data_IF_867199818888
#
_entry.id   IF_867199818888
#
_cell.length_a   1.000
_cell.length_b   1.000
_cell.length_c   1.000
_cell.angle_alpha   90.00
_cell.angle_beta   90.00
_cell.angle_gamma   90.00
#
_symmetry.space_group_name_H-M   'P 1'
#
loop_
_entity.id
_entity.type
_entity.pdbx_description
1 polymer ?
#
# COMPACT_ATOMS: atom_id res chain seq x y z
N UNK A 1 16.83 19.06 40.67
CA UNK A 1 17.13 19.96 39.40
C UNK A 1 17.09 19.00 38.34
N UNK A 2 16.63 17.81 37.69
CA UNK A 2 16.92 17.35 36.78
C UNK A 2 15.82 17.47 35.72
N UNK A 3 15.27 17.94 34.57
CA UNK A 3 13.93 17.82 33.92
C UNK A 3 13.90 16.47 33.44
N UNK A 4 13.42 16.20 33.68
CA UNK A 4 12.70 14.51 32.99
C UNK A 4 11.94 15.63 31.94
N UNK A 5 12.57 16.16 31.00
CA UNK A 5 11.97 16.20 29.85
C UNK A 5 12.17 14.89 28.71
N UNK A 6 10.33 14.36 29.00
CA UNK A 6 9.87 13.85 28.04
C UNK A 6 10.40 13.90 26.91
N UNK A 7 10.65 13.44 26.13
CA UNK A 7 11.39 13.60 24.99
C UNK A 7 10.56 13.26 23.90
N UNK A 8 8.97 13.22 23.43
CA UNK A 8 8.70 13.27 22.39
C UNK A 8 7.67 11.98 22.87
N UNK A 9 6.62 11.87 23.30
CA UNK A 9 4.99 11.39 22.87
C UNK A 9 5.54 11.91 21.30
N UNK A 10 5.64 11.67 20.12
CA UNK A 10 5.01 11.76 18.67
C UNK A 10 3.32 11.48 19.33
N UNK A 11 2.62 13.13 18.59
CA UNK A 11 1.55 12.89 19.40
C UNK A 11 0.73 11.46 19.18
N UNK A 12 -0.19 10.95 20.44
CA UNK A 12 -0.96 10.13 20.15
C UNK A 12 -2.28 10.47 18.71
N UNK A 13 -1.96 11.77 18.56
CA UNK A 13 -2.89 12.05 16.55
C UNK A 13 -1.94 11.89 15.94
N UNK A 14 -0.49 11.87 15.60
CA UNK A 14 0.38 11.76 15.05
C UNK A 14 0.43 10.32 14.47
N UNK A 15 -0.33 9.84 15.62
CA UNK A 15 -0.33 8.28 15.59
C UNK A 15 -1.73 7.46 14.77
N UNK A 16 -2.73 8.22 15.23
CA UNK A 16 -3.94 8.03 14.57
C UNK A 16 -3.95 8.47 13.42
N UNK A 17 -3.27 9.46 12.86
CA UNK A 17 -2.95 10.09 11.62
C UNK A 17 -2.64 9.22 10.66
N UNK A 18 -1.58 8.32 11.22
CA UNK A 18 -1.35 6.97 10.06
C UNK A 18 -1.71 5.91 10.51
N UNK A 19 -2.83 5.13 10.87
CA UNK A 19 -3.61 4.47 11.10
C UNK A 19 -5.18 4.44 10.94
N UNK A 20 -5.51 5.38 10.29
CA UNK A 20 -7.03 6.24 10.28
C UNK A 20 -7.75 4.95 9.28
N UNK A 21 -6.84 4.96 8.67
CA UNK A 21 -7.11 4.17 7.55
C UNK A 21 -7.44 2.79 8.05
N UNK A 22 -7.28 1.92 9.01
CA UNK A 22 -7.39 1.15 9.65
C UNK A 22 -9.54 0.93 10.06
N UNK A 23 -9.80 1.96 9.93
CA UNK A 23 -11.06 2.49 10.49
C UNK A 23 -12.36 2.48 9.42
N UNK A 24 -11.75 3.38 8.01
CA UNK A 24 -12.41 3.21 7.07
C UNK A 24 -12.60 2.39 5.80
N UNK A 25 -13.75 1.96 5.80
CA UNK A 25 -14.21 1.18 5.00
C UNK A 25 -13.52 1.67 3.51
N UNK A 26 -14.03 3.10 3.57
CA UNK A 26 -13.76 3.23 1.56
C UNK A 26 -12.85 4.62 2.23
N UNK A 27 -11.60 4.89 1.48
CA UNK A 27 -10.73 5.52 1.57
C UNK A 27 -10.00 6.81 0.01
N UNK A 28 -10.22 7.63 0.97
CA UNK A 28 -10.03 8.72 -0.52
C UNK A 28 -8.99 9.13 -1.03
N UNK A 29 -8.13 9.76 -2.17
CA UNK A 29 -7.04 10.08 -2.49
C UNK A 29 -6.88 10.38 -3.65
N UNK A 30 -6.05 11.26 -4.15
CA UNK A 30 -5.86 11.83 -5.75
C UNK A 30 -5.27 10.34 -6.22
N UNK A 31 -5.78 10.40 -7.27
CA UNK A 31 -5.63 9.42 -8.47
C UNK A 31 -4.24 8.96 -9.12
N UNK A 32 -3.49 10.73 -8.91
CA UNK A 32 -1.77 10.37 -9.65
C UNK A 32 -1.01 10.07 -8.27
N UNK A 33 -1.30 9.42 -6.94
CA UNK A 33 -0.51 9.04 -5.86
C UNK A 33 -0.49 7.74 -6.67
N UNK A 34 -1.34 6.95 -7.37
CA UNK A 34 -1.02 5.92 -7.39
C UNK A 34 0.28 5.49 -8.62
N UNK A 35 0.52 6.66 -9.26
CA UNK A 35 1.62 6.82 -10.51
C UNK A 35 2.96 5.93 -9.34
N UNK A 36 3.58 5.22 -9.94
CA UNK A 36 4.97 4.62 -9.04
C UNK A 36 5.61 5.81 -9.72
N UNK A 37 7.00 5.64 -8.91
CA UNK A 37 7.87 6.88 -9.39
C UNK A 37 8.49 5.92 -10.19
N UNK A 38 8.71 7.43 -11.28
CA UNK A 38 9.29 7.01 -12.97
C UNK A 38 8.72 6.51 -13.84
N UNK A 39 7.13 5.98 -13.33
CA UNK A 39 6.25 5.25 -14.21
C UNK A 39 5.34 6.06 -14.54
N UNK A 40 4.45 5.40 -15.68
CA UNK A 40 3.29 6.04 -16.91
C UNK A 40 2.24 5.66 -15.35
N UNK A 41 0.96 5.95 -15.97
CA UNK A 41 -0.42 5.56 -15.42
C UNK A 41 -0.35 4.43 -15.58
N UNK A 42 0.01 3.66 -17.31
CA UNK A 42 -0.37 2.59 -17.57
C UNK A 42 0.88 1.45 -17.17
N UNK A 43 1.86 1.69 -16.91
CA UNK A 43 2.81 0.80 -16.11
C UNK A 43 2.53 0.83 -14.95
N UNK A 44 1.93 1.80 -14.31
CA UNK A 44 1.58 1.83 -12.84
C UNK A 44 -0.20 1.12 -12.67
N UNK A 45 -1.00 1.48 -13.57
CA UNK A 45 -2.10 -0.17 -13.93
C UNK A 45 -1.34 -1.56 -13.94
N UNK A 46 -0.45 -1.87 -14.97
CA UNK A 46 -0.50 -3.22 -14.70
C UNK A 46 0.69 -3.65 -13.71
N UNK A 47 1.62 -2.92 -13.08
CA UNK A 47 1.86 -3.57 -12.06
C UNK A 47 1.21 -3.85 -10.67
N UNK A 48 0.08 -2.55 -10.59
CA UNK A 48 -0.66 -3.11 -9.34
C UNK A 48 -2.08 -4.54 -10.03
N UNK A 49 -2.42 -4.40 -11.28
CA UNK A 49 -2.73 -5.47 -11.91
C UNK A 49 -2.27 -6.70 -11.46
N UNK A 50 -0.98 -6.85 -11.67
CA UNK A 50 -0.49 -8.17 -11.46
C UNK A 50 0.17 -8.56 -10.06
N UNK A 51 -0.03 -7.06 -8.99
CA UNK A 51 -0.06 -7.45 -7.66
C UNK A 51 -0.99 -8.12 -7.16
N UNK A 52 -2.28 -7.17 -7.75
CA UNK A 52 -3.46 -7.94 -6.86
C UNK A 52 -3.81 -9.24 -7.37
N UNK A 53 -4.01 -9.77 -8.50
CA UNK A 53 -3.63 -11.64 -8.84
C UNK A 53 -2.65 -12.13 -8.42
N UNK A 54 -1.37 -11.88 -7.92
CA UNK A 54 -0.62 -12.36 -7.05
C UNK A 54 -1.25 -12.90 -5.35
N UNK A 55 -1.76 -11.63 -5.21
CA UNK A 55 -2.05 -11.26 -3.93
C UNK A 55 -3.28 -12.25 -3.54
N UNK A 56 -4.28 -12.07 -4.86
CA UNK A 56 -5.46 -12.69 -4.48
C UNK A 56 -5.71 -14.88 -4.66
N UNK A 57 -4.48 -15.32 -4.97
CA UNK A 57 -3.88 -16.44 -4.93
C UNK A 57 -3.19 -17.30 -4.35
N UNK A 58 -2.90 -16.00 -3.34
CA UNK A 58 -1.86 -16.71 -2.16
C UNK A 58 -2.00 -17.63 -1.55
N UNK A 59 -1.83 -18.74 -0.81
CA UNK A 59 -2.23 -19.75 0.00
C UNK A 59 -2.64 -19.14 1.39
N UNK A 60 -1.47 -18.22 1.88
CA UNK A 60 -1.94 -17.82 3.52
C UNK A 60 -1.86 -16.59 3.03
N UNK A 61 -1.75 -15.59 4.18
CA UNK A 61 -2.20 -13.57 3.69
C UNK A 61 -1.27 -13.35 5.38
N UNK A 62 -0.27 -14.15 5.57
CA UNK A 62 0.48 -13.26 6.23
C UNK A 62 2.16 -12.41 5.90
N UNK A 63 2.80 -12.32 6.78
CA UNK A 63 3.72 -10.88 6.29
C UNK A 63 4.83 -11.55 5.66
N UNK A 64 5.41 -12.60 5.83
CA UNK A 64 6.45 -13.31 5.33
C UNK A 64 5.88 -13.92 4.21
N UNK A 65 4.73 -14.46 4.01
CA UNK A 65 4.02 -14.63 2.43
C UNK A 65 3.71 -13.65 1.34
N UNK A 66 3.19 -12.63 2.06
CA UNK A 66 2.93 -11.81 1.41
C UNK A 66 4.73 -11.32 0.96
N UNK A 67 5.13 -10.51 1.74
CA UNK A 67 6.72 -10.11 1.57
C UNK A 67 7.13 -10.96 0.29
N UNK A 68 7.70 -12.04 0.56
CA UNK A 68 7.81 -13.08 -0.68
C UNK A 68 7.61 -13.08 -2.08
N UNK A 69 6.45 -13.05 -2.04
CA UNK A 69 5.49 -12.99 -3.40
C UNK A 69 5.33 -11.68 -3.97
N UNK A 70 5.54 -10.69 -3.37
CA UNK A 70 5.40 -9.49 -3.95
C UNK A 70 6.82 -8.91 -4.30
N UNK A 71 7.78 -9.20 -3.68
CA UNK A 71 9.33 -9.15 -3.83
C UNK A 71 9.78 -9.80 -5.17
N UNK A 72 9.45 -11.04 -5.19
CA UNK A 72 9.56 -11.89 -6.41
C UNK A 72 8.35 -11.12 -7.75
N UNK A 73 7.30 -10.74 -7.11
CA UNK A 73 6.71 -10.01 -8.75
C UNK A 73 7.34 -8.47 -8.67
N UNK A 74 7.71 -7.64 -8.00
CA UNK A 74 8.91 -6.55 -8.30
C UNK A 74 10.16 -7.14 -9.34
N UNK A 75 10.58 -8.01 -9.18
CA UNK A 75 11.92 -8.33 -9.61
C UNK A 75 11.24 -9.34 -11.30
N UNK A 76 10.65 -10.22 -11.04
CA UNK A 76 9.77 -10.77 -12.53
C UNK A 76 9.01 -9.19 -13.43
N UNK A 77 8.65 -8.61 -12.52
CA UNK A 77 8.36 -6.92 -13.54
C UNK A 77 9.35 -6.11 -14.06
N UNK A 78 10.69 -6.14 -13.61
CA UNK A 78 12.09 -5.48 -14.04
C UNK A 78 11.89 -4.44 -12.59
N UNK A 79 11.01 -4.05 -11.92
CA UNK A 79 10.92 -3.06 -11.49
C UNK A 79 11.46 -2.96 -9.81
N UNK A 80 11.52 -1.54 -9.46
CA UNK A 80 12.40 -1.63 -7.99
C UNK A 80 11.13 -2.01 -7.16
N UNK A 81 11.25 -2.76 -5.84
CA UNK A 81 10.85 -3.10 -4.43
C UNK A 81 9.55 -1.70 -4.35
N UNK A 82 10.33 -0.14 -4.34
CA UNK A 82 9.87 0.87 -3.96
C UNK A 82 9.02 1.52 -4.69
N UNK A 83 8.80 0.90 -6.48
CA UNK A 83 8.39 1.50 -7.24
C UNK A 83 6.84 0.46 -6.88
N UNK A 84 6.49 -0.81 -7.21
CA UNK A 84 5.54 -1.61 -7.20
C UNK A 84 4.62 -1.44 -5.17
N UNK A 85 5.69 -1.20 -3.95
CA UNK A 85 5.56 -1.19 -3.12
C UNK A 85 4.55 0.35 -2.51
N UNK A 86 5.26 0.78 -3.02
CA UNK A 86 4.65 2.52 -3.19
C UNK A 86 3.30 2.41 -3.79
N UNK A 87 3.18 1.80 -5.03
CA UNK A 87 1.51 1.94 -5.61
C UNK A 87 0.82 0.79 -4.67
N UNK A 88 1.34 -0.33 -4.05
CA UNK A 88 0.51 -0.72 -3.14
C UNK A 88 0.01 -0.20 -2.09
N UNK A 89 1.00 0.31 -1.26
CA UNK A 89 1.05 1.49 -0.73
C UNK A 89 -0.53 2.20 -0.44
N UNK A 90 -0.36 3.14 -1.54
CA UNK A 90 -1.14 4.20 -1.72
C UNK A 90 -2.63 3.53 -2.26
N UNK A 91 -3.08 2.18 -2.94
CA UNK A 91 -3.80 1.46 -3.04
C UNK A 91 -4.80 1.22 -1.37
N UNK A 92 -3.87 0.82 -0.79
CA UNK A 92 -4.57 -0.19 0.56
C UNK A 92 -4.37 1.09 1.69
N UNK A 93 -4.12 2.32 1.32
CA UNK A 93 -4.10 3.16 2.89
C UNK A 93 -4.09 4.60 2.37
N UNK A 94 -4.35 4.88 1.24
CA UNK A 94 -4.38 6.48 0.52
C UNK A 94 -3.19 7.21 1.04
N UNK A 95 -1.85 6.80 1.06
CA UNK A 95 -1.06 7.28 2.04
C UNK A 95 0.37 7.32 0.74
N UNK A 96 1.31 8.05 0.89
CA UNK A 96 2.60 7.59 0.70
C UNK A 96 3.43 7.13 1.41
N UNK A 97 3.28 7.83 2.89
CA UNK A 97 3.91 7.30 4.49
C UNK A 97 2.87 6.34 4.82
N UNK A 98 3.66 5.21 5.54
CA UNK A 98 2.30 4.78 6.08
C UNK A 98 2.85 3.31 7.23
N UNK A 99 2.86 2.49 7.86
CA UNK A 99 3.53 1.38 8.33
C UNK A 99 4.03 0.40 7.41
N UNK A 100 4.80 -0.28 7.93
CA UNK A 100 5.52 -0.98 7.19
C UNK A 100 4.05 -2.16 6.16
N UNK A 101 4.43 -2.16 5.22
CA UNK A 101 3.11 -2.59 3.98
C UNK A 101 2.79 -3.93 4.33
N UNK A 102 4.07 -5.00 4.64
CA UNK A 102 2.91 -6.41 4.79
C UNK A 102 2.36 -6.77 6.03
N UNK A 103 3.00 -6.28 7.40
CA UNK A 103 2.30 -5.87 8.34
C UNK A 103 0.50 -5.31 8.11
N UNK A 104 0.95 -3.80 7.29
CA UNK A 104 -0.58 -3.38 7.58
C UNK A 104 -1.57 -4.04 6.22
N UNK A 105 -1.34 -4.38 5.27
CA UNK A 105 -1.71 -6.03 4.92
C UNK A 105 -2.45 -7.05 5.29
N UNK A 106 -1.32 -7.78 6.00
CA UNK A 106 -1.83 -8.89 7.28
C UNK A 106 -2.48 -8.14 7.88
N UNK A 107 -3.03 -7.65 8.75
CA UNK A 107 -3.88 -6.71 9.67
C UNK A 107 -5.04 -6.32 9.02
N UNK A 108 -4.84 -5.78 7.86
CA UNK A 108 -6.14 -5.07 7.13
C UNK A 108 -7.26 -6.52 6.83
N UNK A 109 -6.07 -7.67 6.33
CA UNK A 109 -6.82 -9.09 5.84
C UNK A 109 -6.75 -8.83 4.22
N UNK A 110 -7.13 -10.33 4.17
CA UNK A 110 -7.24 -10.11 2.28
C UNK A 110 -8.08 -9.53 1.89
N UNK A 111 -9.42 -9.79 1.94
CA UNK A 111 -10.63 -9.00 1.47
C UNK A 111 -10.61 -7.84 1.24
N UNK A 112 -10.34 -6.82 2.06
CA UNK A 112 -10.77 -5.23 2.63
C UNK A 112 -9.19 -4.86 1.47
N UNK A 113 -8.24 -5.77 1.51
CA UNK A 113 -6.49 -5.27 0.78
C UNK A 113 -7.47 -5.24 -0.90
N UNK A 114 -7.47 -6.39 -1.50
CA UNK A 114 -8.50 -6.62 -2.65
C UNK A 114 -9.13 -6.12 -3.07
N UNK A 115 -10.44 -5.72 -2.55
CA UNK A 115 -11.40 -4.82 -2.66
C UNK A 115 -10.43 -3.23 -2.65
N UNK A 116 -9.84 -2.92 -2.08
CA UNK A 116 -8.96 -1.69 -1.93
C UNK A 116 -8.36 -1.59 -3.41
N UNK A 117 -7.41 -2.66 -3.58
CA UNK A 117 -6.78 -2.58 -4.78
C UNK A 117 -7.59 -2.44 -6.29
N UNK A 118 -9.09 -2.93 -5.87
CA UNK A 118 -9.68 -3.52 -7.08
C UNK A 118 -10.03 -1.91 -7.28
N UNK A 119 -10.36 -0.99 -6.10
CA UNK A 119 -10.71 0.43 -6.34
C UNK A 119 -10.11 1.00 -7.16
N UNK A 120 -8.79 1.51 -6.59
CA UNK A 120 -7.69 1.48 -7.05
C UNK A 120 -6.89 1.58 -8.22
N UNK A 121 -7.35 -0.07 -9.04
CA UNK A 121 -7.86 -0.37 -10.86
C UNK A 121 -8.07 0.47 -11.44
N UNK A 122 -9.62 0.92 -11.00
CA UNK A 122 -10.57 1.58 -11.91
C UNK A 122 -9.98 2.69 -11.67
N UNK A 123 -9.35 3.27 -10.65
CA UNK A 123 -8.68 5.05 -10.74
C UNK A 123 -7.70 4.96 -11.69
N UNK A 124 -6.17 4.24 -11.54
CA UNK A 124 -5.91 3.84 -13.14
C UNK A 124 -6.22 3.71 -14.42
N UNK A 125 -7.50 2.89 -14.62
CA UNK A 125 -7.57 3.09 -15.62
C UNK A 125 -8.42 4.14 -16.58
N UNK A 126 -9.00 5.09 -15.45
CA UNK A 126 -9.14 6.52 -15.78
C UNK A 126 -8.16 7.20 -16.24
N UNK A 127 -7.26 7.60 -15.53
CA UNK A 127 -5.62 8.27 -15.90
C UNK A 127 -4.86 7.66 -17.23
N UNK A 128 -4.84 6.30 -17.37
CA UNK A 128 -4.26 5.29 -18.39
C UNK A 128 -5.21 5.99 -19.62
N UNK A 129 -6.36 6.46 -19.77
CA UNK A 129 -6.76 6.83 -21.20
C UNK A 129 -6.56 7.81 -21.34
#
# INVERSE_FOLDING_TARGET
MVPLVQERIKTLADVIALVDFFFQEDISYEPEMLIGKKMTAAESLEALRRAYETVAELPSFDEGTLETALRNLAEELGLKAGQLFGIIRVAITGKKVAPPLFGTMANLGRERTLARMEKALKLLEQLAK
#
